data_IF_030378565082
#
_entry.id   IF_030378565082
#
_cell.length_a   1.000
_cell.length_b   1.000
_cell.length_c   1.000
_cell.angle_alpha   90.00
_cell.angle_beta   90.00
_cell.angle_gamma   90.00
#
_symmetry.space_group_name_H-M   'P 1'
#
loop_
_entity.id
_entity.type
_entity.pdbx_description
1 polymer ?
#
# COMPACT_ATOMS: atom_id res chain seq x y z
N UNK A 1 16.40 3.94 25.97
CA UNK A 1 16.59 2.71 25.31
C UNK A 1 16.38 3.47 23.72
N UNK A 2 17.50 4.12 23.10
CA UNK A 2 17.60 4.41 21.82
C UNK A 2 16.72 3.72 20.90
N UNK A 3 15.88 3.89 19.87
CA UNK A 3 15.20 2.76 18.82
C UNK A 3 16.66 2.69 17.93
N UNK A 4 16.41 1.95 17.25
CA UNK A 4 17.58 1.29 16.45
C UNK A 4 17.21 1.77 14.69
N UNK A 5 18.06 2.38 14.29
CA UNK A 5 17.79 3.28 12.96
C UNK A 5 17.56 2.80 11.92
N UNK A 6 16.44 3.11 11.15
CA UNK A 6 15.37 2.18 10.64
C UNK A 6 16.47 2.37 9.40
N UNK A 7 16.04 0.67 8.89
CA UNK A 7 16.92 0.75 7.99
C UNK A 7 15.78 0.49 6.34
N UNK A 8 16.26 0.80 5.52
CA UNK A 8 16.14 0.65 4.44
C UNK A 8 14.81 -0.34 3.99
N UNK A 9 13.63 0.13 3.14
CA UNK A 9 12.61 -1.03 2.84
C UNK A 9 12.78 -1.89 2.12
N UNK A 10 13.66 -2.42 1.45
CA UNK A 10 14.31 -3.06 0.19
C UNK A 10 13.90 -4.68 0.54
N UNK A 11 13.48 -5.34 -1.17
CA UNK A 11 13.46 -6.35 -1.21
C UNK A 11 14.56 -7.25 -0.33
N UNK A 12 15.66 -7.05 -0.23
CA UNK A 12 16.68 -7.91 0.20
C UNK A 12 16.86 -7.71 1.42
N UNK A 13 15.96 -6.80 2.13
CA UNK A 13 15.30 -6.54 3.89
C UNK A 13 14.79 -7.33 4.41
N UNK A 14 13.91 -7.39 3.31
CA UNK A 14 12.44 -8.60 3.79
C UNK A 14 12.83 -9.72 3.49
N UNK A 15 13.59 -10.40 2.19
CA UNK A 15 14.18 -11.58 2.10
C UNK A 15 15.08 -12.23 3.49
N UNK A 16 15.78 -10.29 3.98
CA UNK A 16 16.97 -11.09 4.95
C UNK A 16 15.88 -11.28 6.15
N UNK A 17 14.92 -10.70 6.68
CA UNK A 17 13.93 -10.77 7.32
C UNK A 17 13.17 -12.05 7.37
N UNK A 18 12.45 -12.67 6.53
CA UNK A 18 12.28 -14.05 6.02
C UNK A 18 12.97 -15.05 7.11
N UNK A 19 14.28 -15.11 6.15
CA UNK A 19 15.51 -16.01 6.31
C UNK A 19 16.13 -15.46 8.05
N UNK A 20 15.83 -14.63 8.64
CA UNK A 20 16.22 -14.49 10.02
C UNK A 20 15.23 -15.28 10.65
N UNK A 21 13.78 -14.77 10.27
CA UNK A 21 12.82 -15.51 11.11
C UNK A 21 12.37 -16.87 11.39
N UNK A 22 13.11 -17.60 9.86
CA UNK A 22 13.00 -19.14 9.94
C UNK A 22 14.26 -20.22 10.66
N UNK A 23 15.26 -19.15 10.57
CA UNK A 23 16.75 -19.34 11.77
C UNK A 23 16.34 -19.27 13.00
N UNK A 24 15.38 -18.66 13.56
CA UNK A 24 14.97 -18.19 14.89
C UNK A 24 13.89 -19.15 15.55
N UNK A 25 12.84 -18.94 14.47
CA UNK A 25 11.84 -20.17 14.35
C UNK A 25 12.51 -21.73 15.05
N UNK A 26 13.72 -22.33 14.35
CA UNK A 26 14.14 -23.00 14.59
C UNK A 26 14.80 -23.57 15.50
N UNK A 27 15.27 -22.59 16.40
CA UNK A 27 16.28 -22.37 17.22
C UNK A 27 15.92 -22.37 18.54
N UNK A 28 14.98 -21.24 18.57
CA UNK A 28 14.00 -20.85 20.03
C UNK A 28 13.11 -21.89 20.31
N UNK A 29 12.71 -22.14 19.17
CA UNK A 29 11.05 -22.92 19.46
C UNK A 29 9.92 -21.66 19.08
N UNK A 30 9.95 -20.36 18.64
CA UNK A 30 9.31 -19.47 18.54
C UNK A 30 8.29 -19.67 17.18
N UNK A 31 6.99 -19.27 17.05
CA UNK A 31 6.16 -19.42 16.12
C UNK A 31 7.17 -18.92 14.90
N UNK A 32 7.08 -19.07 13.85
CA UNK A 32 7.21 -17.96 12.79
C UNK A 32 7.12 -16.73 12.57
N UNK A 33 5.88 -16.52 13.01
CA UNK A 33 4.99 -15.28 13.09
C UNK A 33 5.94 -14.52 14.20
N UNK A 34 6.29 -15.06 15.34
CA UNK A 34 7.01 -14.01 16.39
C UNK A 34 7.93 -13.90 16.28
N UNK A 35 9.00 -14.71 14.94
CA UNK A 35 10.20 -14.84 14.65
C UNK A 35 10.48 -13.25 13.82
N UNK A 36 9.24 -13.16 12.73
CA UNK A 36 9.04 -12.82 11.73
C UNK A 36 8.79 -11.33 12.60
N UNK A 37 8.27 -10.86 13.51
CA UNK A 37 7.80 -9.53 14.43
C UNK A 37 8.78 -9.27 15.21
N UNK A 38 10.36 -9.95 15.13
CA UNK A 38 11.28 -9.70 16.07
C UNK A 38 12.68 -9.47 14.92
N UNK A 39 12.27 -10.01 13.43
CA UNK A 39 13.42 -10.16 12.46
C UNK A 39 12.53 -8.23 12.54
N UNK A 40 11.99 -8.03 12.16
CA UNK A 40 11.30 -6.66 11.36
C UNK A 40 11.92 -5.45 13.01
N UNK A 41 11.70 -5.47 14.02
CA UNK A 41 12.17 -4.88 15.48
C UNK A 41 13.65 -4.27 15.26
N UNK A 42 14.37 -5.57 15.49
CA UNK A 42 15.99 -5.59 15.01
C UNK A 42 16.27 -4.64 13.56
N UNK A 43 15.29 -4.20 12.47
CA UNK A 43 15.56 -3.86 10.89
C UNK A 43 14.76 -1.99 11.73
N UNK A 44 14.67 -2.01 13.27
CA UNK A 44 13.69 -0.84 13.29
C UNK A 44 12.25 -0.39 13.01
N UNK A 45 11.63 -1.76 12.58
CA UNK A 45 10.02 -1.23 12.57
C UNK A 45 9.43 -1.65 13.37
N UNK A 46 8.08 -1.27 13.47
CA UNK A 46 7.40 -1.56 15.06
C UNK A 46 6.41 -3.23 14.63
N UNK A 47 6.75 -3.20 13.43
CA UNK A 47 5.78 -4.54 12.99
C UNK A 47 6.75 -5.77 11.55
N UNK A 48 6.26 -6.49 11.38
CA UNK A 48 6.11 -7.24 10.28
C UNK A 48 5.56 -6.56 8.96
N UNK A 49 4.63 -6.30 9.47
CA UNK A 49 3.66 -5.58 9.01
C UNK A 49 3.91 -4.38 8.27
N UNK A 50 4.28 -3.57 9.21
CA UNK A 50 5.16 -1.97 9.30
C UNK A 50 6.33 -2.16 7.99
N UNK A 51 7.08 -2.94 8.10
CA UNK A 51 8.12 -3.47 7.29
C UNK A 51 7.72 -3.64 5.61
N UNK A 52 6.43 -5.00 5.71
CA UNK A 52 6.35 -5.07 4.07
C UNK A 52 5.67 -3.77 4.04
N UNK A 53 4.76 -3.07 4.20
CA UNK A 53 4.17 -1.91 4.25
C UNK A 53 5.31 -0.72 3.18
N UNK A 54 6.26 -0.51 4.39
CA UNK A 54 7.28 0.00 3.79
C UNK A 54 7.89 -0.14 2.68
N UNK A 55 8.12 -1.27 2.03
CA UNK A 55 8.63 -2.09 1.01
C UNK A 55 7.73 -1.82 -0.03
N UNK A 56 6.40 -1.95 0.04
CA UNK A 56 5.58 -2.22 -1.02
C UNK A 56 5.80 -0.04 -1.38
N UNK A 57 5.82 0.46 -0.39
CA UNK A 57 5.87 1.73 -0.86
C UNK A 57 6.74 2.43 -1.18
N UNK A 58 8.28 1.58 -0.90
CA UNK A 58 9.52 2.04 -1.55
C UNK A 58 9.76 1.19 -2.76
N UNK A 59 8.95 0.58 -3.82
CA UNK A 59 9.14 -0.44 -5.10
C UNK A 59 8.70 0.97 -5.85
N UNK A 60 9.52 1.14 -6.98
CA UNK A 60 9.23 2.40 -7.32
C UNK A 60 8.43 2.39 -7.98
N UNK A 61 7.77 3.68 -8.68
CA UNK A 61 6.52 3.66 -9.02
C UNK A 61 6.38 2.77 -10.13
N UNK A 62 5.18 2.24 -10.46
CA UNK A 62 4.97 1.08 -11.61
C UNK A 62 4.59 1.90 -12.79
N UNK A 63 6.07 1.70 -13.60
CA UNK A 63 5.85 2.18 -15.03
C UNK A 63 4.62 1.48 -16.07
N UNK A 64 4.21 2.74 -16.38
CA UNK A 64 2.89 3.16 -17.74
C UNK A 64 2.49 2.28 -18.30
N UNK A 65 2.58 1.60 -18.51
CA UNK A 65 2.45 -0.15 -19.52
C UNK A 65 1.25 0.60 -20.59
N UNK A 66 1.99 0.49 -21.72
CA UNK A 66 1.35 1.61 -22.79
C UNK A 66 1.00 0.49 -24.02
N UNK A 67 -0.66 0.67 -24.56
CA UNK A 67 -1.19 -0.47 -25.06
C UNK A 67 -1.08 -2.06 -24.62
N UNK A 68 -1.10 -2.61 -23.19
CA UNK A 68 -0.77 -3.79 -22.71
C UNK A 68 -2.22 -4.74 -23.27
N UNK A 69 -1.59 -5.90 -23.32
CA UNK A 69 -3.23 -6.82 -24.05
C UNK A 69 -3.59 -6.93 -22.98
N UNK A 70 -4.70 -6.74 -22.97
CA UNK A 70 -5.74 -6.82 -21.41
C UNK A 70 -6.23 -8.49 -21.91
N UNK A 71 -6.35 -9.16 -20.61
CA UNK A 71 -7.36 -10.17 -20.40
C UNK A 71 -8.67 -10.26 -21.58
N UNK A 72 -9.26 -11.00 -22.08
CA UNK A 72 -10.87 -11.31 -22.01
C UNK A 72 -11.38 -10.65 -20.93
N UNK A 73 -12.07 -9.90 -20.59
CA UNK A 73 -13.71 -9.37 -19.90
C UNK A 73 -12.43 -8.39 -18.84
N UNK A 74 -11.35 -8.04 -19.54
CA UNK A 74 -10.67 -7.44 -18.04
C UNK A 74 -11.43 -6.73 -16.98
N UNK A 75 -11.96 -5.61 -18.00
CA UNK A 75 -13.05 -4.44 -17.42
C UNK A 75 -14.77 -4.92 -17.07
N UNK A 76 -15.11 -6.16 -17.48
CA UNK A 76 -16.21 -6.86 -17.35
C UNK A 76 -16.20 -8.21 -16.23
N UNK A 77 -15.20 -8.14 -15.27
CA UNK A 77 -14.71 -9.23 -14.24
C UNK A 77 -14.64 -8.21 -13.38
N UNK A 78 -16.04 -8.41 -12.29
CA UNK A 78 -15.93 -7.97 -10.60
C UNK A 78 -14.63 -7.90 -10.18
N UNK A 79 -14.25 -7.15 -9.05
CA UNK A 79 -12.72 -7.10 -8.55
C UNK A 79 -12.98 -8.27 -7.40
N UNK A 80 -14.01 -8.95 -6.89
CA UNK A 80 -14.01 -10.24 -5.93
C UNK A 80 -14.10 -11.55 -6.74
N UNK A 81 -13.98 -11.36 -7.68
CA UNK A 81 -14.34 -12.70 -8.85
C UNK A 81 -12.52 -13.10 -9.62
N UNK A 82 -11.87 -11.69 -9.41
CA UNK A 82 -10.66 -11.68 -10.09
C UNK A 82 -9.54 -13.04 -9.51
N UNK A 83 -8.75 -14.05 -10.02
CA UNK A 83 -7.87 -14.62 -9.38
C UNK A 83 -6.88 -13.75 -8.86
N UNK A 84 -6.07 -14.32 -7.70
CA UNK A 84 -4.74 -14.40 -7.40
C UNK A 84 -3.44 -13.82 -8.57
N UNK A 85 -3.62 -14.24 -8.88
CA UNK A 85 -2.76 -14.14 -10.05
C UNK A 85 -3.00 -13.04 -11.10
N UNK A 86 -4.39 -12.42 -11.46
CA UNK A 86 -4.53 -11.38 -11.57
C UNK A 86 -4.47 -10.16 -10.79
N UNK A 87 -4.87 -10.74 -10.25
CA UNK A 87 -4.44 -9.24 -8.94
C UNK A 87 -3.02 -8.79 -9.16
N UNK A 88 -2.46 -9.81 -8.91
CA UNK A 88 -0.76 -9.91 -8.79
C UNK A 88 -0.17 -9.08 -10.08
N UNK A 89 -0.90 -9.02 -11.46
CA UNK A 89 -0.41 -8.92 -12.55
C UNK A 89 -0.85 -7.14 -12.90
N UNK A 90 -2.06 -7.03 -12.45
CA UNK A 90 -2.87 -5.93 -12.84
C UNK A 90 -3.39 -4.58 -11.83
N UNK A 91 -3.10 -5.05 -10.34
CA UNK A 91 -3.45 -4.57 -9.00
C UNK A 91 -2.72 -2.98 -8.53
N UNK A 92 -2.96 -1.96 -8.95
CA UNK A 92 -2.41 -1.12 -8.81
C UNK A 92 -1.24 -0.18 -9.48
N UNK A 93 -1.42 -1.34 -11.05
CA UNK A 93 -0.56 -1.20 -12.07
C UNK A 93 -1.23 -0.33 -13.17
N UNK A 94 -0.94 0.90 -13.17
CA UNK A 94 -1.66 1.95 -14.59
C UNK A 94 -1.01 1.36 -15.70
N UNK A 95 -2.32 1.33 -16.59
CA UNK A 95 -1.91 1.40 -18.35
C UNK A 95 -2.49 2.31 -18.47
N UNK A 96 -2.04 2.79 -19.97
CA UNK A 96 -2.30 3.65 -20.85
C UNK A 96 -3.11 3.00 -22.21
N UNK A 97 -4.38 3.59 -23.21
CA UNK A 97 -4.41 3.04 -24.06
C UNK A 97 -4.51 3.85 -25.00
N UNK A 98 -3.97 4.17 -26.63
CA UNK A 98 -3.87 5.15 -27.28
C UNK A 98 -4.85 4.97 -27.93
N UNK A 99 -5.42 6.31 -28.25
CA UNK A 99 -6.50 6.46 -28.79
C UNK A 99 -6.09 7.18 -30.56
N UNK A 100 -7.16 7.13 -31.24
CA UNK A 100 -7.22 7.60 -32.71
C UNK A 100 -6.83 9.08 -33.31
N UNK A 101 -6.80 9.94 -31.86
CA UNK A 101 -6.59 10.98 -31.68
C UNK A 101 -4.98 11.72 -31.59
N UNK A 102 -4.23 10.49 -31.32
CA UNK A 102 -2.84 10.38 -30.20
C UNK A 102 -3.07 10.61 -29.04
N UNK A 103 -3.78 10.93 -28.05
CA UNK A 103 -3.89 11.03 -26.89
C UNK A 103 -4.57 9.37 -26.13
N UNK A 104 -4.65 9.68 -24.89
CA UNK A 104 -3.85 8.25 -23.91
C UNK A 104 -4.60 7.71 -22.77
N UNK A 105 -5.66 7.36 -23.34
CA UNK A 105 -6.45 7.22 -21.83
C UNK A 105 -6.33 6.44 -21.20
N UNK A 106 -5.54 7.18 -20.32
CA UNK A 106 -4.66 6.40 -18.83
C UNK A 106 -5.91 5.84 -17.60
N UNK A 107 -5.76 4.75 -17.10
CA UNK A 107 -6.53 3.38 -16.44
C UNK A 107 -5.67 3.34 -15.81
N UNK A 108 -6.16 2.56 -14.30
CA UNK A 108 -5.93 1.64 -13.47
C UNK A 108 -6.65 0.45 -12.68
N UNK A 109 -6.12 -0.42 -12.72
CA UNK A 109 -7.23 -1.91 -11.24
C UNK A 109 -6.86 -1.02 -10.16
N UNK A 110 -7.92 -0.69 -9.36
CA UNK A 110 -7.13 -0.31 -7.95
C UNK A 110 -8.31 -0.30 -7.36
N UNK A 111 -9.86 -0.57 -7.47
CA UNK A 111 -10.65 -0.62 -6.26
C UNK A 111 -11.09 0.99 -6.74
N UNK A 112 -11.21 1.70 -7.08
CA UNK A 112 -12.02 3.08 -7.22
C UNK A 112 -13.31 2.68 -7.96
N UNK A 113 -13.28 1.88 -9.17
CA UNK A 113 -14.62 1.15 -9.52
C UNK A 113 -14.91 0.11 -8.94
N UNK A 114 -15.73 -0.23 -8.75
CA UNK A 114 -16.60 -1.89 -8.25
C UNK A 114 -16.35 -3.13 -8.96
N UNK A 115 -16.10 -2.72 -10.19
CA UNK A 115 -16.17 -3.84 -11.39
C UNK A 115 -15.55 -3.48 -12.38
N UNK A 116 -14.55 -2.58 -12.78
CA UNK A 116 -13.71 -2.27 -13.70
C UNK A 116 -12.42 -1.54 -13.61
N UNK A 117 -11.40 -1.34 -14.36
CA UNK A 117 -10.06 -0.15 -14.02
C UNK A 117 -10.89 1.12 -13.86
N UNK A 118 -10.48 1.54 -12.55
CA UNK A 118 -10.80 3.10 -12.89
C UNK A 118 -10.07 3.93 -13.97
N UNK A 119 -10.77 4.89 -14.43
CA UNK A 119 -10.45 6.21 -15.10
C UNK A 119 -9.89 7.14 -14.50
N UNK A 120 -8.53 7.20 -15.16
CA UNK A 120 -7.85 8.31 -14.41
C UNK A 120 -7.68 9.74 -15.04
N UNK A 121 -8.37 9.62 -16.76
CA UNK A 121 -8.45 10.96 -17.55
C UNK A 121 -7.74 10.52 -18.58
N UNK A 122 -7.68 11.05 -19.70
CA UNK A 122 -6.89 11.90 -21.07
C UNK A 122 -5.82 12.26 -20.58
N UNK A 123 -4.66 11.82 -21.23
CA UNK A 123 -3.40 12.74 -21.07
C UNK A 123 -2.91 12.81 -23.02
N UNK A 124 -2.50 14.35 -22.87
CA UNK A 124 -2.36 14.46 -24.81
C UNK A 124 -1.16 14.01 -25.14
N UNK A 125 -0.29 13.21 -24.22
CA UNK A 125 1.23 12.89 -24.54
C UNK A 125 1.59 11.60 -23.47
N UNK A 126 3.04 11.04 -23.62
CA UNK A 126 2.94 9.77 -23.20
C UNK A 126 3.51 10.63 -21.21
N UNK A 127 4.36 11.26 -21.33
CA UNK A 127 4.64 12.02 -20.25
C UNK A 127 3.87 12.43 -19.48
N UNK A 128 2.84 13.51 -19.86
CA UNK A 128 1.42 13.53 -19.02
C UNK A 128 0.38 11.98 -18.51
N UNK A 129 0.55 11.30 -19.29
CA UNK A 129 0.03 9.86 -18.78
C UNK A 129 0.93 9.37 -17.75
N UNK A 130 2.16 9.36 -18.00
CA UNK A 130 3.02 8.82 -16.60
C UNK A 130 2.74 9.35 -15.52
N UNK A 131 2.48 10.98 -15.69
CA UNK A 131 2.16 12.41 -14.26
C UNK A 131 1.11 11.73 -14.18
N UNK A 132 -0.05 11.81 -14.50
CA UNK A 132 -1.56 11.73 -14.65
C UNK A 132 -1.83 9.85 -13.57
N UNK A 133 -0.74 8.82 -13.99
CA UNK A 133 -1.00 8.16 -13.51
C UNK A 133 0.09 7.98 -12.31
N UNK A 134 1.07 8.68 -12.02
CA UNK A 134 1.64 8.29 -10.70
C UNK A 134 0.83 9.28 -9.69
N UNK A 135 0.34 10.40 -10.25
CA UNK A 135 -0.54 11.39 -8.90
C UNK A 135 -1.88 10.74 -8.29
N UNK A 136 -2.51 10.05 -9.48
CA UNK A 136 -3.82 9.50 -9.08
C UNK A 136 -3.64 8.38 -8.34
N UNK A 137 -2.96 7.02 -8.62
CA UNK A 137 -2.74 6.09 -7.87
C UNK A 137 -2.32 6.88 -7.20
N UNK A 138 -1.40 7.64 -6.47
CA UNK A 138 -0.93 8.00 -5.03
C UNK A 138 -1.80 8.66 -4.14
N UNK A 139 -2.52 9.34 -4.69
CA UNK A 139 -3.85 9.90 -4.00
C UNK A 139 -5.15 8.93 -3.82
N UNK A 140 -5.09 7.97 -4.83
CA UNK A 140 -5.94 6.48 -4.17
C UNK A 140 -5.49 5.85 -3.29
N UNK A 141 -4.50 5.23 -3.53
CA UNK A 141 -3.84 4.56 -2.14
C UNK A 141 -3.58 5.58 -0.53
N UNK A 142 -2.94 6.90 -1.21
CA UNK A 142 -3.25 7.29 0.42
C UNK A 142 -4.69 7.71 1.09
N UNK A 143 -5.99 7.66 0.18
CA UNK A 143 -7.37 7.28 0.55
C UNK A 143 -7.39 5.96 0.92
N UNK A 144 -7.19 4.73 0.32
CA UNK A 144 -7.79 3.67 0.49
C UNK A 144 -7.00 3.17 1.83
N UNK A 145 -5.26 3.73 1.78
CA UNK A 145 -4.75 3.13 3.50
C UNK A 145 -4.88 3.68 4.47
N UNK A 146 -5.81 5.03 4.68
CA UNK A 146 -6.76 5.91 5.45
C UNK A 146 -7.00 4.55 6.49
N UNK A 147 -6.99 4.66 7.59
CA UNK A 147 -7.74 4.55 8.96
C UNK A 147 -9.15 4.64 8.59
N UNK A 148 -9.79 4.26 8.78
CA UNK A 148 -11.52 4.72 9.63
C UNK A 148 -11.57 3.86 10.60
N UNK A 149 -12.90 4.29 11.05
CA UNK A 149 -13.60 3.66 12.24
C UNK A 149 -14.51 2.73 11.44
N UNK A 150 -14.66 1.61 12.35
CA UNK A 150 -15.34 0.56 11.83
C UNK A 150 -15.82 -0.07 13.62
N UNK A 151 -17.84 0.15 13.20
CA UNK A 151 -18.62 -0.32 14.58
C UNK A 151 -18.72 -1.99 14.64
N UNK A 152 -18.24 -3.02 15.40
CA UNK A 152 -18.67 -4.38 15.32
C UNK A 152 -19.84 -4.26 15.46
N UNK A 153 -20.49 -5.68 15.40
CA UNK A 153 -22.08 -5.94 15.57
C UNK A 153 -22.40 -5.69 17.07
N UNK A 154 -21.34 -5.70 18.13
CA UNK A 154 -21.20 -6.20 19.59
C UNK A 154 -21.58 -4.31 20.14
N UNK A 155 -21.34 -3.45 18.86
CA UNK A 155 -21.05 -1.85 19.43
C UNK A 155 -19.26 -1.78 19.80
N UNK A 156 -18.66 -2.39 19.88
CA UNK A 156 -17.15 -2.18 19.91
C UNK A 156 -17.09 -1.55 18.56
N UNK A 157 -16.06 -0.24 19.07
CA UNK A 157 -15.36 0.48 17.81
C UNK A 157 -13.80 0.42 17.74
N UNK A 158 -14.07 -0.32 16.46
CA UNK A 158 -12.93 -0.77 16.28
C UNK A 158 -12.07 0.41 15.09
N UNK A 159 -10.32 0.98 15.12
CA UNK A 159 -10.08 1.29 13.90
C UNK A 159 -9.26 0.59 13.40
N UNK A 160 -9.97 0.18 12.16
CA UNK A 160 -9.49 -0.64 10.90
C UNK A 160 -8.71 -0.07 9.61
N UNK A 161 -7.92 -0.93 9.12
CA UNK A 161 -7.51 -0.09 7.07
C UNK A 161 -8.22 -1.40 6.85
N UNK A 162 -8.89 -0.78 5.83
CA UNK A 162 -9.76 -1.22 4.97
C UNK A 162 -9.06 -2.78 4.16
N UNK A 163 -9.41 -3.39 3.47
CA UNK A 163 -8.51 -4.32 2.66
C UNK A 163 -7.85 -3.46 1.26
N UNK A 164 -6.93 -3.67 1.20
CA UNK A 164 -6.16 -3.07 0.52
C UNK A 164 -6.14 -3.51 -1.18
N UNK A 165 -6.91 -4.47 -1.27
CA UNK A 165 -7.42 -5.71 -2.70
C UNK A 165 -8.35 -6.46 -2.38
N UNK A 166 -9.10 -7.14 -3.15
CA UNK A 166 -10.17 -8.08 -3.08
C UNK A 166 -9.48 -9.19 -1.98
N UNK A 167 -8.33 -9.70 -2.24
CA UNK A 167 -7.91 -10.68 -2.02
C UNK A 167 -7.10 -10.70 -0.40
N UNK A 168 -7.33 -9.34 0.07
CA UNK A 168 -6.83 -9.22 1.65
C UNK A 168 -7.96 -9.30 2.57
N UNK A 169 -7.75 -9.45 3.51
CA UNK A 169 -8.36 -8.95 5.10
C UNK A 169 -8.46 -7.45 5.31
N UNK A 170 -9.78 -7.17 5.81
CA UNK A 170 -9.33 -5.63 6.91
C UNK A 170 -8.60 -5.91 7.96
N UNK A 171 -7.41 -5.23 8.01
CA UNK A 171 -6.64 -4.81 9.33
C UNK A 171 -7.68 -4.49 10.63
N UNK A 172 -7.07 -4.67 11.84
CA UNK A 172 -7.18 -3.97 13.06
C UNK A 172 -6.51 -3.50 13.77
N UNK A 173 -5.93 -2.33 13.31
CA UNK A 173 -5.44 -1.08 14.23
C UNK A 173 -5.50 -1.09 15.05
N UNK A 174 -6.12 -0.86 15.90
CA UNK A 174 -6.63 0.00 17.46
C UNK A 174 -8.01 -0.95 17.75
N UNK A 175 -8.39 -1.30 19.07
CA UNK A 175 -9.19 -1.72 19.49
C UNK A 175 -9.87 -0.48 20.39
N UNK A 176 -11.03 0.57 20.46
CA UNK A 176 -11.10 1.99 20.95
C UNK A 176 -11.70 1.44 22.22
N UNK A 177 -11.89 1.65 23.40
CA UNK A 177 -12.93 2.23 24.34
C UNK A 177 -14.10 2.87 24.40
N UNK A 178 -13.99 3.28 23.39
CA UNK A 178 -15.57 4.36 22.90
C UNK A 178 -15.23 5.01 22.03
N UNK A 179 -15.96 5.61 21.05
CA UNK A 179 -15.66 6.55 20.16
C UNK A 179 -14.89 7.85 19.93
N UNK A 180 -14.57 8.16 20.94
CA UNK A 180 -13.81 9.20 21.43
C UNK A 180 -12.03 8.99 21.18
N UNK A 181 -12.45 8.18 22.36
CA UNK A 181 -10.55 7.27 21.85
C UNK A 181 -10.19 6.66 20.64
N UNK A 182 -11.38 6.30 19.98
CA UNK A 182 -11.00 5.96 18.45
C UNK A 182 -10.43 7.53 17.60
N UNK A 183 -11.44 8.53 17.57
CA UNK A 183 -11.28 9.55 17.30
C UNK A 183 -9.94 10.11 17.56
N UNK A 184 -9.52 10.33 18.85
CA UNK A 184 -8.31 10.46 19.36
C UNK A 184 -6.94 9.89 18.42
N UNK A 185 -7.26 8.44 18.52
CA UNK A 185 -5.75 7.67 17.82
C UNK A 185 -5.69 7.90 16.80
N UNK A 186 -6.98 8.16 16.01
CA UNK A 186 -7.01 8.50 14.05
C UNK A 186 -6.20 10.07 14.25
N UNK A 187 -6.38 11.30 15.22
CA UNK A 187 -5.92 12.37 15.16
C UNK A 187 -4.41 11.88 14.97
N UNK A 188 -3.87 11.46 16.47
CA UNK A 188 -2.55 11.36 16.46
C UNK A 188 -1.79 10.65 15.54
N UNK A 189 -1.82 9.59 14.98
CA UNK A 189 -1.66 8.89 13.59
C UNK A 189 -1.55 9.69 12.21
N UNK A 190 -2.67 10.59 12.41
CA UNK A 190 -2.53 11.58 11.21
C UNK A 190 -1.48 12.19 11.13
N UNK A 191 -1.73 13.02 12.52
CA UNK A 191 -0.34 14.16 12.97
C UNK A 191 1.26 13.26 12.41
N UNK A 192 1.40 12.33 12.89
CA UNK A 192 2.63 11.13 12.85
C UNK A 192 3.08 11.29 11.30
N UNK A 193 1.97 10.51 10.93
CA UNK A 193 1.91 10.46 9.36
C UNK A 193 2.41 11.40 8.40
N UNK A 194 1.90 12.63 8.50
CA UNK A 194 2.33 14.17 8.16
C UNK A 194 3.83 14.91 8.66
N UNK A 195 3.90 14.26 9.80
CA UNK A 195 5.14 14.55 10.50
C UNK A 195 6.60 14.38 9.69
N UNK A 196 6.22 12.17 9.75
CA UNK A 196 7.32 11.60 8.88
C UNK A 196 6.93 11.97 7.11
N UNK A 197 5.88 12.14 6.77
CA UNK A 197 6.53 12.80 5.09
C UNK A 197 6.61 14.18 5.28
N UNK A 198 6.80 15.70 6.01
CA UNK A 198 7.69 16.01 5.71
C UNK A 198 9.18 16.40 6.14
N UNK A 199 9.19 15.46 6.78
CA UNK A 199 10.87 14.81 7.74
C UNK A 199 11.60 14.70 6.19
N UNK A 200 11.20 14.18 4.72
CA UNK A 200 11.87 13.80 3.55
C UNK A 200 12.25 14.88 2.91
N UNK A 201 11.56 16.20 2.89
CA UNK A 201 12.04 17.28 2.19
C UNK A 201 12.90 18.24 2.21
N UNK A 202 13.44 18.12 3.91
CA UNK A 202 14.20 18.82 4.51
C UNK A 202 15.85 18.33 3.90
N UNK A 203 16.26 17.47 3.60
CA UNK A 203 17.38 16.84 3.69
C UNK A 203 18.20 16.96 1.70
N UNK A 204 17.20 17.96 1.04
CA UNK A 204 17.73 18.06 -0.13
C UNK A 204 18.15 19.26 -0.62
N UNK A 205 18.34 19.92 0.87
CA UNK A 205 18.38 21.67 0.72
C UNK A 205 20.35 21.89 1.62
N UNK A 206 20.62 20.75 1.36
CA UNK A 206 22.36 21.44 1.76
C UNK A 206 23.59 20.87 0.54
N UNK A 207 24.09 21.35 -0.51
CA UNK A 207 24.91 21.37 -1.41
C UNK A 207 24.80 22.76 -1.98
N UNK A 208 25.57 23.78 -1.51
CA UNK A 208 26.13 24.67 -2.42
C UNK A 208 27.37 24.82 -2.08
#
# INVERSE_FOLDING_TARGET
>A
MTKPARAPATATLVAKAKRAAKSIARSTGMSHTEALERAAADAGYSSWHELQRAHAAAAPAPELLVDPKLPRRFDQTPNEERSKAHLDAWWDRPFALRRPDGQYDVRCLDGGAWDRSTWYGLAPDLEAAKELAVKKLAAWRGFREAPVVSMTEGGEDLVVRMPQRPDQPMEILYRAKDHADAGRWLREHREAQQAAGSGVESEKSTVG
#
